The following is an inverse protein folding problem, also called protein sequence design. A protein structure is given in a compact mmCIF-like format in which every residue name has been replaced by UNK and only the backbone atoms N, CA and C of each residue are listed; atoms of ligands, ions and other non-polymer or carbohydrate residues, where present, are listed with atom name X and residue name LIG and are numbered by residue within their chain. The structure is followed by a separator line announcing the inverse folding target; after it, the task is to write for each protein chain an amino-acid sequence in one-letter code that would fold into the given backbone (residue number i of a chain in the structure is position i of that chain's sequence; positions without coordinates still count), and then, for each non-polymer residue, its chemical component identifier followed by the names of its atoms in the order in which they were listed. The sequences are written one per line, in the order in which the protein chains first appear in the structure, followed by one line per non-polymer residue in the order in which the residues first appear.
data_IF_653955412383
#
_entry.id   IF_653955412383
#
_cell.length_a   1.000
_cell.length_b   1.000
_cell.length_c   1.000
_cell.angle_alpha   90.00
_cell.angle_beta   90.00
_cell.angle_gamma   90.00
#
_symmetry.space_group_name_H-M   'P 1'
#
loop_
_entity.id
_entity.type
_entity.pdbx_description
1 polymer ?
#
# COMPACT_ATOMS: atom_id res chain seq x y z
N UNK A 1 7.44 13.95 7.32
CA UNK A 1 6.79 15.41 6.54
C UNK A 1 7.25 15.86 5.10
N UNK A 2 8.19 15.74 4.32
CA UNK A 2 8.94 15.66 3.43
C UNK A 2 7.34 14.63 2.13
N UNK A 3 7.37 13.81 2.48
CA UNK A 3 6.59 13.36 1.78
C UNK A 3 4.95 13.92 1.34
N UNK A 4 4.67 14.01 2.54
CA UNK A 4 3.08 14.40 2.20
C UNK A 4 3.33 15.58 1.36
N UNK A 5 4.17 16.78 1.39
CA UNK A 5 4.21 18.01 0.58
C UNK A 5 4.30 17.54 -0.77
N UNK A 6 5.39 16.43 -1.26
CA UNK A 6 5.40 15.63 -2.52
C UNK A 6 4.35 15.07 -3.26
N UNK A 7 3.73 14.71 -1.88
CA UNK A 7 1.84 14.32 -2.83
C UNK A 7 1.07 15.47 -3.01
N UNK A 8 0.98 16.55 -2.27
CA UNK A 8 -0.27 17.44 -2.38
C UNK A 8 0.41 18.26 -2.99
N UNK A 9 1.88 18.52 -3.87
CA UNK A 9 1.93 19.12 -4.85
C UNK A 9 2.01 18.45 -6.34
N UNK A 10 2.01 17.14 -6.35
CA UNK A 10 1.52 16.07 -7.06
C UNK A 10 -0.05 16.52 -7.71
N UNK A 11 -0.95 16.50 -6.84
CA UNK A 11 -2.68 16.55 -6.43
C UNK A 11 -2.15 18.36 -7.10
N UNK A 12 -1.93 19.17 -6.99
CA UNK A 12 -2.40 20.70 -7.03
C UNK A 12 -1.84 20.81 -8.44
N UNK A 13 -0.43 20.11 -9.41
CA UNK A 13 -0.59 20.38 -10.38
C UNK A 13 -1.66 19.52 -11.08
N UNK A 14 -1.74 18.91 -10.89
CA UNK A 14 -3.15 17.82 -11.35
C UNK A 14 -4.45 18.52 -11.41
N UNK A 15 -5.02 19.58 -10.52
CA UNK A 15 -6.26 19.96 -10.01
C UNK A 15 -5.42 21.67 -11.04
N UNK A 16 -4.41 22.20 -11.10
CA UNK A 16 -3.96 23.41 -12.05
C UNK A 16 -4.39 22.55 -13.70
N UNK A 17 -3.35 21.87 -13.94
CA UNK A 17 -3.79 20.90 -15.48
C UNK A 17 -5.26 21.11 -15.57
N UNK A 18 -6.35 20.50 -15.01
CA UNK A 18 -8.09 20.43 -15.11
C UNK A 18 -7.87 21.79 -15.12
N UNK A 19 -7.94 22.73 -14.18
CA UNK A 19 -8.21 24.43 -14.60
C UNK A 19 -7.99 25.22 -15.66
N UNK A 20 -6.88 24.57 -16.44
CA UNK A 20 -6.31 24.89 -17.98
C UNK A 20 -7.12 23.96 -18.80
N UNK A 21 -7.75 23.32 -18.99
CA UNK A 21 -8.58 22.39 -19.47
C UNK A 21 -9.77 22.84 -19.47
N UNK A 22 -10.19 23.37 -18.12
CA UNK A 22 -11.25 24.04 -18.57
C UNK A 22 -11.49 25.55 -19.70
N UNK A 23 -10.00 26.08 -19.41
CA UNK A 23 -10.11 27.41 -20.27
C UNK A 23 -10.11 27.20 -21.59
N UNK A 24 -9.81 25.76 -22.00
CA UNK A 24 -9.33 25.39 -23.45
C UNK A 24 -10.61 24.86 -23.82
N UNK A 25 -11.27 24.19 -23.49
CA UNK A 25 -12.64 23.77 -23.72
C UNK A 25 -13.63 25.08 -23.55
N UNK A 26 -13.46 25.90 -23.23
CA UNK A 26 -14.33 26.86 -23.35
C UNK A 26 -13.59 27.86 -24.07
N UNK A 27 -12.78 27.77 -24.96
CA UNK A 27 -12.32 28.68 -25.75
C UNK A 27 -12.72 27.95 -27.40
N UNK A 28 -12.49 26.84 -27.25
CA UNK A 28 -12.78 25.86 -28.28
C UNK A 28 -14.39 25.20 -28.75
N UNK A 29 -14.85 25.26 -27.63
CA UNK A 29 -16.11 24.90 -27.85
C UNK A 29 -17.39 26.19 -28.16
N UNK A 30 -17.13 27.45 -28.45
CA UNK A 30 -17.90 28.56 -28.45
C UNK A 30 -18.80 28.32 -29.73
N UNK A 31 -18.51 27.26 -31.06
CA UNK A 31 -18.99 26.89 -31.70
C UNK A 31 -20.48 25.92 -31.03
N UNK A 32 -19.86 25.08 -30.20
CA UNK A 32 -20.55 23.99 -29.88
C UNK A 32 -22.29 24.50 -28.71
N UNK A 33 -23.36 23.91 -29.08
CA UNK A 33 -24.72 24.77 -28.03
C UNK A 33 -24.00 25.02 -26.81
N UNK A 34 -24.23 25.99 -26.47
CA UNK A 34 -24.07 26.83 -24.91
C UNK A 34 -24.00 25.32 -23.66
N UNK A 35 -25.70 24.91 -23.94
CA UNK A 35 -25.95 23.96 -23.33
C UNK A 35 -24.80 22.82 -23.00
N UNK A 36 -23.44 22.31 -24.21
CA UNK A 36 -23.04 21.35 -23.80
C UNK A 36 -21.47 21.69 -23.60
N UNK A 37 -20.99 22.97 -23.60
CA UNK A 37 -19.78 23.70 -22.59
C UNK A 37 -20.36 23.70 -21.04
N UNK A 38 -22.10 24.27 -20.55
CA UNK A 38 -22.00 24.03 -19.53
C UNK A 38 -22.13 22.51 -18.86
N UNK A 39 -22.78 21.66 -19.12
CA UNK A 39 -22.64 20.30 -19.05
C UNK A 39 -20.65 19.63 -18.78
N UNK A 40 -20.29 19.93 -19.84
CA UNK A 40 -18.58 19.82 -19.72
C UNK A 40 -18.32 20.53 -18.46
N UNK A 41 -18.46 21.87 -18.44
CA UNK A 41 -17.93 22.70 -17.37
C UNK A 41 -18.26 22.15 -15.89
N UNK A 42 -19.49 21.93 -15.81
CA UNK A 42 -19.94 21.28 -14.32
C UNK A 42 -19.18 20.00 -13.89
N UNK A 43 -19.35 18.51 -15.05
CA UNK A 43 -18.25 17.89 -15.03
C UNK A 43 -17.12 18.17 -14.76
N UNK A 44 -16.19 18.78 -15.17
CA UNK A 44 -14.88 19.37 -14.76
C UNK A 44 -14.73 19.96 -13.07
N UNK A 45 -15.53 21.01 -13.05
CA UNK A 45 -15.64 21.70 -11.61
C UNK A 45 -16.09 20.74 -10.82
N UNK A 46 -17.14 19.33 -10.69
CA UNK A 46 -17.45 18.76 -10.05
C UNK A 46 -16.22 17.50 -9.44
N UNK A 47 -15.22 17.06 -10.84
CA UNK A 47 -14.06 16.29 -10.53
C UNK A 47 -13.03 16.96 -9.82
N UNK A 48 -12.76 18.21 -9.86
CA UNK A 48 -11.92 19.44 -9.12
C UNK A 48 -12.20 19.13 -7.49
N UNK A 49 -13.42 19.18 -7.34
CA UNK A 49 -13.94 19.29 -6.23
C UNK A 49 -13.96 17.63 -5.30
N UNK A 50 -13.94 16.71 -6.49
CA UNK A 50 -14.32 15.56 -5.63
C UNK A 50 -11.94 15.57 -5.14
N UNK A 51 -11.66 15.65 -6.04
CA UNK A 51 -9.60 15.51 -5.75
C UNK A 51 -9.72 16.28 -4.94
N UNK A 52 -10.20 17.56 -4.59
CA UNK A 52 -9.57 18.91 -3.48
C UNK A 52 -10.21 17.54 -2.23
N UNK A 53 -11.79 17.58 -2.02
CA UNK A 53 -12.02 16.63 -0.67
C UNK A 53 -11.51 15.58 -0.65
N UNK A 54 -10.69 14.63 -0.80
CA UNK A 54 -9.80 13.51 -1.65
C UNK A 54 -8.60 13.69 -0.79
N UNK A 55 -7.86 15.09 -1.22
CA UNK A 55 -6.90 15.45 -0.27
C UNK A 55 -6.71 16.26 0.41
N UNK A 56 -7.89 16.28 1.12
CA UNK A 56 -8.29 17.33 2.50
C UNK A 56 -8.13 15.38 3.33
N UNK A 57 -9.12 14.82 2.73
CA UNK A 57 -9.11 13.69 4.03
C UNK A 57 -7.75 12.93 4.10
N UNK A 58 -7.27 12.62 2.41
CA UNK A 58 -5.54 11.94 2.79
C UNK A 58 -4.54 13.04 3.66
N UNK A 59 -4.47 14.01 3.35
CA UNK A 59 -3.72 15.17 4.39
C UNK A 59 -4.10 14.75 6.18
N UNK A 60 -5.88 14.78 6.57
CA UNK A 60 -6.16 14.38 8.01
C UNK A 60 -5.46 12.91 8.07
N UNK A 61 -6.06 12.06 7.21
CA UNK A 61 -5.16 10.81 7.63
C UNK A 61 -4.20 10.82 7.85
N UNK A 62 -3.17 11.31 6.97
CA UNK A 62 -1.47 11.05 7.29
C UNK A 62 -0.89 12.03 8.57
N UNK A 63 -1.71 12.96 9.04
CA UNK A 63 -1.56 13.80 10.03
C UNK A 63 -2.09 12.73 11.73
N UNK A 64 -2.36 11.55 11.39
CA UNK A 64 -3.10 11.06 12.19
C UNK A 64 -5.08 11.45 13.23
N UNK A 65 -5.22 12.08 12.24
CA UNK A 65 -6.27 12.50 12.55
C UNK A 65 -7.70 11.69 12.05
N UNK A 66 -8.70 11.28 12.80
CA UNK A 66 -9.55 10.13 12.75
C UNK A 66 -10.63 10.41 11.56
N UNK A 67 -10.89 9.46 11.05
CA UNK A 67 -11.60 9.83 10.44
C UNK A 67 -12.62 8.17 9.89
N UNK A 68 -13.72 8.47 9.61
CA UNK A 68 -14.97 7.50 9.56
C UNK A 68 -14.49 6.61 8.34
N UNK A 69 -14.60 5.69 8.58
CA UNK A 69 -14.55 4.18 7.38
C UNK A 69 -15.20 4.44 6.19
N UNK A 70 -15.74 4.80 6.11
CA UNK A 70 -16.63 4.78 4.97
C UNK A 70 -16.04 5.81 4.06
N UNK A 71 -15.56 7.20 4.96
CA UNK A 71 -15.20 8.21 4.43
C UNK A 71 -13.57 7.50 3.84
N UNK A 72 -12.93 7.08 4.26
CA UNK A 72 -11.83 6.29 3.82
C UNK A 72 -11.90 5.18 2.51
N UNK A 73 -12.89 4.46 2.52
CA UNK A 73 -13.06 3.99 1.59
C UNK A 73 -13.20 4.75 0.64
N UNK A 74 -13.83 5.51 0.27
CA UNK A 74 -14.54 6.36 -0.88
C UNK A 74 -12.72 7.22 -0.87
N UNK A 75 -12.28 7.84 -0.18
CA UNK A 75 -10.99 8.07 -0.76
C UNK A 75 -10.03 7.07 -0.83
N UNK A 76 -9.48 5.82 -0.39
CA UNK A 76 -8.69 5.18 -1.04
C UNK A 76 -9.05 4.74 -2.26
N UNK A 77 -10.43 4.71 -2.80
CA UNK A 77 -10.89 4.22 -4.18
C UNK A 77 -10.65 5.00 -5.00
N UNK A 78 -11.09 6.56 -4.91
CA UNK A 78 -10.09 7.51 -5.60
C UNK A 78 -9.04 7.41 -5.77
N UNK A 79 -8.11 7.55 -4.25
CA UNK A 79 -6.70 7.67 -4.42
C UNK A 79 -5.67 6.80 -5.28
N UNK A 80 -6.64 5.50 -5.29
CA UNK A 80 -5.93 4.30 -6.20
C UNK A 80 -6.34 4.42 -7.31
N UNK A 81 -7.51 4.82 -7.87
CA UNK A 81 -7.65 5.34 -9.17
C UNK A 81 -7.27 6.23 -9.70
N UNK A 82 -6.49 7.48 -9.40
CA UNK A 82 -6.00 8.44 -9.50
C UNK A 82 -4.01 8.24 -9.32
N UNK A 83 -4.18 6.68 -8.67
CA UNK A 83 -2.39 7.03 -8.52
C UNK A 83 -1.44 7.08 -9.32
N UNK A 84 -1.66 6.00 -10.86
CA UNK A 84 -1.20 5.91 -11.91
C UNK A 84 -1.15 7.76 -12.68
N UNK A 85 -1.68 8.65 -12.35
CA UNK A 85 -1.88 9.84 -12.92
C UNK A 85 -0.55 10.67 -12.25
N UNK A 86 -1.32 10.40 -10.61
CA UNK A 86 -0.52 11.16 -9.77
C UNK A 86 0.90 10.62 -9.80
N UNK A 87 1.02 9.59 -10.21
CA UNK A 87 2.57 8.78 -9.62
C UNK A 87 3.41 9.01 -11.41
N UNK A 88 2.50 9.63 -12.00
CA UNK A 88 3.44 9.98 -13.82
C UNK A 88 3.77 11.64 -13.46
N UNK A 89 2.85 12.50 -13.07
CA UNK A 89 2.88 13.61 -12.83
C UNK A 89 3.96 14.20 -11.75
N UNK A 90 3.89 13.27 -10.76
CA UNK A 90 5.02 13.08 -9.51
C UNK A 90 6.49 13.26 -10.60
N UNK A 91 6.81 12.17 -11.04
CA UNK A 91 7.98 11.43 -12.10
C UNK A 91 8.27 12.76 -12.80
N UNK A 92 7.47 13.18 -13.69
CA UNK A 92 7.74 14.10 -14.68
C UNK A 92 8.32 15.57 -14.26
N UNK A 93 8.35 15.83 -12.40
CA UNK A 93 8.26 17.08 -11.66
C UNK A 93 9.56 16.32 -10.65
N UNK A 94 10.46 14.98 -11.59
CA UNK A 94 11.56 14.87 -10.74
C UNK A 94 10.79 14.61 -9.10
N UNK A 95 10.45 14.01 -8.93
CA UNK A 95 9.73 13.76 -7.31
C UNK A 95 9.94 12.20 -7.66
N UNK A 96 10.25 11.87 -6.00
CA UNK A 96 10.65 10.33 -6.25
C UNK A 96 9.27 9.50 -6.31
N UNK A 97 9.60 8.47 -7.20
CA UNK A 97 7.75 7.52 -7.36
C UNK A 97 7.91 6.78 -5.59
N UNK A 98 9.28 6.41 -4.87
CA UNK A 98 8.95 5.66 -3.60
C UNK A 98 8.38 6.43 -2.82
N UNK A 99 8.34 7.65 -2.79
CA UNK A 99 7.78 8.33 -1.95
C UNK A 99 6.28 9.02 -1.88
N UNK A 100 6.11 8.76 -3.36
CA UNK A 100 4.06 8.20 -3.66
C UNK A 100 3.57 7.21 -2.98
N UNK A 101 4.24 6.56 -3.60
CA UNK A 101 4.15 4.37 -3.25
C UNK A 101 4.18 4.64 -1.77
N UNK A 102 4.45 5.20 -0.83
CA UNK A 102 4.70 5.25 0.96
C UNK A 102 4.03 5.94 1.48
N UNK A 103 3.04 7.22 0.19
CA UNK A 103 1.94 7.58 1.00
C UNK A 103 1.01 6.50 0.62
N UNK A 104 0.66 6.06 -0.58
CA UNK A 104 -0.72 5.20 -1.07
C UNK A 104 -0.63 4.05 -0.13
N UNK A 105 0.71 3.45 0.15
CA UNK A 105 0.44 1.98 1.05
C UNK A 105 0.14 2.35 2.80
N UNK A 106 0.79 3.60 3.13
CA UNK A 106 0.48 3.65 4.60
C UNK A 106 -1.28 4.68 4.12
N UNK A 107 -1.99 4.81 3.17
CA UNK A 107 -3.62 5.20 3.43
C UNK A 107 -3.99 4.07 2.99
N UNK A 108 -3.27 2.84 2.24
CA UNK A 108 -4.48 1.81 2.48
C UNK A 108 -4.33 1.44 3.87
N UNK A 109 -3.18 1.13 4.71
CA UNK A 109 -3.19 0.54 5.82
C UNK A 109 -3.70 1.20 6.73
N UNK A 110 -3.99 2.38 6.85
CA UNK A 110 -4.74 3.33 7.38
C UNK A 110 -6.44 3.63 7.15
N UNK A 111 -6.48 3.08 5.86
CA UNK A 111 -8.31 2.56 5.65
C UNK A 111 -8.38 1.52 6.19
N UNK A 112 -7.77 0.21 5.72
CA UNK A 112 -7.80 -0.77 6.82
C UNK A 112 -8.17 -0.75 8.14
N UNK A 113 -7.29 -0.15 8.71
CA UNK A 113 -6.80 0.07 10.50
C UNK A 113 -8.49 0.87 10.74
N UNK A 114 -9.12 1.73 10.05
CA UNK A 114 -10.54 2.20 10.25
C UNK A 114 -11.91 1.06 10.27
N UNK A 115 -11.45 0.13 9.60
CA UNK A 115 -12.49 -1.22 9.84
C UNK A 115 -12.29 -2.19 11.10
N UNK A 116 -12.51 -3.02 11.86
CA UNK A 116 -12.84 -3.96 12.65
C UNK A 116 -12.47 -5.34 12.22
N UNK A 117 -11.69 -6.20 12.38
CA UNK A 117 -11.39 -7.33 11.97
C UNK A 117 -11.73 -8.46 12.89
N UNK A 118 -11.74 -9.88 13.19
CA UNK A 118 -11.56 -10.91 14.10
C UNK A 118 -11.52 -12.12 12.92
N UNK A 119 -10.43 -12.30 12.44
CA UNK A 119 -9.97 -13.45 11.76
C UNK A 119 -9.18 -14.29 12.38
N UNK A 120 -9.41 -15.66 12.59
CA UNK A 120 -8.26 -16.50 12.99
C UNK A 120 -7.26 -16.60 12.40
N UNK A 121 -5.95 -16.69 13.17
CA UNK A 121 -4.57 -16.85 12.49
C UNK A 121 -4.28 -17.51 11.41
N UNK A 122 -5.38 -19.16 11.04
CA UNK A 122 -4.96 -19.61 9.78
C UNK A 122 -5.92 -19.05 8.72
N UNK A 123 -6.58 -18.19 8.65
CA UNK A 123 -6.94 -17.88 7.83
C UNK A 123 -6.21 -16.42 7.21
N UNK A 124 -5.52 -16.20 7.69
CA UNK A 124 -4.13 -15.17 7.46
C UNK A 124 -3.16 -15.66 7.28
N UNK A 125 -2.49 -15.24 5.79
CA UNK A 125 -0.91 -15.23 5.52
C UNK A 125 -0.14 -14.00 5.94
N UNK A 126 1.20 -14.25 5.84
CA UNK A 126 2.35 -13.42 6.03
C UNK A 126 3.19 -13.61 5.12
N UNK A 127 3.20 -12.81 3.28
CA UNK A 127 4.28 -13.06 2.60
C UNK A 127 5.13 -12.26 2.79
N UNK A 128 6.54 -12.73 2.68
CA UNK A 128 7.87 -12.20 2.90
C UNK A 128 8.29 -12.12 1.74
N UNK A 129 9.50 -11.40 1.28
CA UNK A 129 9.82 -11.42 0.36
C UNK A 129 11.49 -12.25 0.32
N UNK A 130 11.86 -12.84 -0.33
CA UNK A 130 13.09 -14.00 -0.48
C UNK A 130 14.57 -12.88 0.02
N UNK A 131 14.60 -11.52 -0.04
CA UNK A 131 15.40 -10.78 0.33
C UNK A 131 15.82 -10.63 1.58
N UNK A 132 15.07 -10.97 2.24
CA UNK A 132 14.79 -10.96 4.00
C UNK A 132 16.14 -12.21 4.30
N UNK A 133 16.18 -13.16 3.66
CA UNK A 133 16.92 -14.29 3.99
C UNK A 133 18.65 -13.57 3.75
N UNK A 134 19.35 -14.12 4.63
CA UNK A 134 20.71 -13.66 4.14
C UNK A 134 21.72 -14.56 2.66
N UNK A 135 22.05 -13.76 2.08
CA UNK A 135 22.40 -14.57 0.62
C UNK A 135 22.99 -15.59 0.70
N UNK A 136 24.02 -15.28 1.66
CA UNK A 136 25.13 -16.74 1.50
C UNK A 136 24.58 -17.81 2.21
N UNK A 137 23.02 -17.80 2.68
CA UNK A 137 22.49 -18.94 3.30
C UNK A 137 22.26 -20.20 2.57
N UNK A 138 23.07 -21.61 2.56
CA UNK A 138 22.71 -22.34 1.69
C UNK A 138 21.72 -22.95 1.61
N UNK A 139 20.93 -22.79 3.43
CA UNK A 139 19.10 -23.27 3.48
C UNK A 139 18.65 -22.64 2.74
N UNK A 140 17.88 -22.61 1.38
CA UNK A 140 17.59 -22.17 0.85
C UNK A 140 16.24 -22.12 1.54
N UNK A 141 14.66 -21.24 1.72
CA UNK A 141 13.48 -20.67 2.21
C UNK A 141 12.58 -20.58 1.34
N UNK A 142 13.11 -20.19 -0.24
CA UNK A 142 11.67 -19.87 -1.01
C UNK A 142 10.97 -20.84 -1.36
N UNK A 143 10.97 -22.16 -1.02
CA UNK A 143 9.82 -23.23 -1.31
C UNK A 143 9.52 -23.61 0.06
N UNK A 144 9.94 -23.39 1.14
CA UNK A 144 9.96 -24.00 2.71
C UNK A 144 10.47 -23.22 3.73
N UNK A 145 9.84 -22.44 4.46
CA UNK A 145 10.18 -21.44 5.50
C UNK A 145 11.15 -22.40 6.45
N UNK A 146 10.64 -23.40 6.85
CA UNK A 146 11.11 -24.45 7.76
C UNK A 146 12.32 -25.26 7.69
N UNK A 147 12.73 -25.00 6.01
CA UNK A 147 14.23 -25.37 5.86
C UNK A 147 15.61 -24.32 6.70
N UNK A 148 14.80 -23.53 7.34
CA UNK A 148 15.65 -22.32 8.19
C UNK A 148 16.43 -23.15 9.34
N UNK A 149 17.15 -23.23 9.97
CA UNK A 149 18.11 -23.43 11.10
C UNK A 149 18.03 -22.17 12.39
N UNK A 150 17.42 -21.35 11.97
CA UNK A 150 17.29 -20.17 13.22
C UNK A 150 18.79 -19.73 13.95
N UNK A 151 19.84 -19.87 12.72
CA UNK A 151 21.08 -18.89 12.85
C UNK A 151 20.79 -17.91 13.71
N UNK A 152 20.24 -16.93 13.25
CA UNK A 152 19.97 -15.18 14.22
C UNK A 152 20.48 -14.46 12.94
N UNK A 153 20.75 -15.30 11.76
CA UNK A 153 21.68 -14.28 11.01
C UNK A 153 20.63 -13.63 9.94
N UNK A 154 19.52 -13.45 10.22
CA UNK A 154 18.45 -12.69 9.16
C UNK A 154 17.04 -13.13 10.16
N UNK A 155 16.28 -12.22 9.94
CA UNK A 155 14.59 -12.03 10.38
C UNK A 155 13.72 -13.74 10.41
N UNK A 156 14.58 -14.66 9.33
CA UNK A 156 13.71 -15.60 8.95
C UNK A 156 13.40 -16.59 10.14
N UNK A 157 14.79 -16.70 11.10
CA UNK A 157 14.14 -17.61 12.58
C UNK A 157 13.19 -16.69 13.42
N UNK A 158 13.19 -15.72 13.16
CA UNK A 158 11.78 -14.65 14.14
C UNK A 158 10.71 -14.80 13.79
N UNK A 159 10.59 -14.75 12.16
CA UNK A 159 9.33 -15.36 11.61
C UNK A 159 8.97 -16.71 11.76
N UNK A 160 9.79 -17.65 12.03
CA UNK A 160 9.58 -18.87 12.39
C UNK A 160 8.95 -18.83 13.72
N UNK A 161 9.62 -18.74 14.89
CA UNK A 161 8.25 -18.37 16.00
C UNK A 161 7.81 -17.91 16.21
N UNK A 162 7.35 -16.56 15.18
CA UNK A 162 5.77 -15.81 14.94
C UNK A 162 5.02 -17.19 14.59
N UNK A 163 5.70 -17.89 13.85
CA UNK A 163 4.49 -18.84 12.76
C UNK A 163 4.18 -19.71 13.84
N UNK A 164 4.93 -20.02 14.91
CA UNK A 164 5.04 -21.15 15.62
C UNK A 164 4.07 -20.68 16.64
N UNK A 165 3.88 -19.85 17.38
CA UNK A 165 3.25 -18.49 18.34
C UNK A 165 1.79 -18.52 17.72
N UNK A 166 2.29 -18.01 16.88
CA UNK A 166 0.25 -17.61 16.47
C UNK A 166 -0.19 -18.43 15.33
N UNK A 167 0.23 -19.54 14.81
CA UNK A 167 -0.31 -20.17 13.78
C UNK A 167 -0.94 -19.81 12.39
N UNK A 168 -0.02 -18.95 12.14
CA UNK A 168 -0.24 -17.90 10.91
C UNK A 168 0.69 -18.81 9.79
N UNK A 169 0.44 -18.36 8.37
CA UNK A 169 1.21 -19.29 7.16
C UNK A 169 1.81 -18.26 6.77
N UNK A 170 3.27 -18.68 6.22
CA UNK A 170 4.19 -17.64 5.99
C UNK A 170 4.69 -18.38 4.73
N UNK A 171 4.51 -17.66 3.81
CA UNK A 171 5.04 -17.91 3.00
C UNK A 171 6.51 -16.81 1.87
N UNK A 172 7.19 -17.07 1.64
CA UNK A 172 8.21 -16.75 0.72
C UNK A 172 7.94 -16.47 -0.65
N UNK A 173 8.20 -15.04 -1.33
CA UNK A 173 7.70 -15.07 -2.58
C UNK A 173 9.35 -14.01 -3.09
N UNK A 174 9.06 -14.85 -4.19
CA UNK A 174 10.24 -14.51 -5.39
C UNK A 174 9.87 -13.18 -6.41
N UNK A 175 8.77 -12.69 -6.17
CA UNK A 175 8.15 -12.21 -7.38
C UNK A 175 6.70 -11.53 -7.23
N UNK A 176 6.09 -10.68 -7.59
CA UNK A 176 4.55 -10.40 -7.34
C UNK A 176 3.41 -11.64 -8.34
N UNK A 177 4.24 -12.72 -9.12
CA UNK A 177 3.29 -13.48 -9.67
C UNK A 177 3.21 -14.56 -8.86
N UNK A 178 4.78 -15.15 -8.32
CA UNK A 178 4.00 -16.42 -7.14
C UNK A 178 3.42 -15.88 -6.01
N UNK A 179 3.52 -14.48 -5.31
CA UNK A 179 2.84 -13.55 -4.35
C UNK A 179 1.10 -13.88 -4.82
N UNK A 180 0.91 -13.65 -5.51
CA UNK A 180 -0.60 -13.70 -6.92
C UNK A 180 -1.04 -15.11 -6.36
N UNK A 181 0.04 -15.82 -7.26
CA UNK A 181 -0.23 -17.53 -6.97
C UNK A 181 -0.60 -18.21 -5.78
N UNK A 182 -0.02 -17.54 -5.03
CA UNK A 182 0.18 -18.00 -3.48
C UNK A 182 -1.31 -17.67 -2.51
N UNK A 183 -1.92 -16.88 -2.74
CA UNK A 183 -2.91 -16.08 -2.54
C UNK A 183 -4.21 -16.80 -3.05
N UNK A 184 -4.21 -16.94 -4.42
CA UNK A 184 -5.31 -17.49 -5.15
C UNK A 184 -5.27 -18.90 -4.75
N UNK A 185 -4.00 -19.92 -4.12
CA UNK A 185 -4.25 -21.29 -4.33
C UNK A 185 -4.66 -21.39 -2.46
N UNK A 186 -4.03 -20.33 -1.83
CA UNK A 186 -4.40 -20.27 -0.06
C UNK A 186 -5.64 -19.85 0.35
N UNK A 187 -6.31 -18.43 -0.55
CA UNK A 187 -7.83 -18.19 -0.47
C UNK A 187 -7.65 -17.51 0.97
N UNK A 188 -6.42 -16.79 0.99
CA UNK A 188 -6.99 -16.27 3.00
C UNK A 188 -7.96 -15.13 2.94
N UNK A 189 -8.32 -14.82 3.87
CA UNK A 189 -9.14 -13.59 4.45
C UNK A 189 -8.23 -12.25 4.68
N UNK A 190 -7.21 -12.48 4.71
CA UNK A 190 -6.37 -11.63 4.85
C UNK A 190 -4.59 -11.62 4.89
N UNK A 191 -4.28 -10.74 3.96
CA UNK A 191 -2.96 -10.50 4.05
C UNK A 191 -1.63 -9.66 4.41
N UNK A 192 -0.69 -10.02 5.47
CA UNK A 192 0.56 -9.20 5.67
C UNK A 192 1.71 -9.52 4.65
N UNK A 193 1.70 -8.36 3.87
CA UNK A 193 3.07 -8.37 2.71
C UNK A 193 3.98 -7.50 3.27
N UNK A 194 5.12 -7.87 3.23
CA UNK A 194 6.47 -7.84 3.25
C UNK A 194 6.89 -7.13 2.50
N UNK A 195 6.87 -5.87 1.93
CA UNK A 195 8.44 -6.22 0.96
C UNK A 195 8.78 -4.57 1.08
N UNK A 196 9.51 -4.23 -0.61
CA UNK A 196 9.52 -2.78 -0.92
C UNK A 196 8.28 -1.78 -1.61
N UNK A 197 8.65 -0.33 -1.43
CA UNK A 197 7.23 0.00 -2.01
C UNK A 197 6.70 -0.15 -3.02
N UNK A 198 7.82 -0.59 -4.30
CA UNK A 198 7.28 -0.91 -5.44
C UNK A 198 6.41 -2.21 -5.73
N UNK A 199 6.95 -2.70 -4.69
CA UNK A 199 5.90 -4.80 -4.93
C UNK A 199 4.60 -4.44 -4.20
N UNK A 200 4.65 -3.59 -2.71
CA UNK A 200 3.73 -3.19 -1.97
C UNK A 200 2.52 -2.48 -3.28
N UNK A 201 2.66 -1.64 -3.50
CA UNK A 201 1.98 -0.38 -4.43
C UNK A 201 1.31 -1.76 -5.21
N UNK A 202 2.11 -2.43 -6.37
CA UNK A 202 1.63 -3.48 -6.94
C UNK A 202 0.90 -4.75 -6.39
N UNK A 203 1.26 -4.95 -5.67
CA UNK A 203 0.20 -5.91 -4.88
C UNK A 203 -1.21 -5.61 -3.84
N UNK A 204 -1.16 -4.56 -3.81
CA UNK A 204 -2.18 -4.12 -3.15
C UNK A 204 -3.43 -3.34 -4.00
N UNK A 205 -2.62 -2.99 -5.52
CA UNK A 205 -3.30 -2.15 -6.50
C UNK A 205 -4.43 -3.78 -7.09
N UNK A 206 -3.48 -5.12 -7.20
CA UNK A 206 -3.93 -6.04 -7.80
C UNK A 206 -5.43 -6.83 -7.03
N UNK A 207 -4.98 -6.53 -5.54
CA UNK A 207 -5.45 -7.82 -4.64
C UNK A 207 -6.73 -6.83 -4.12
N UNK A 208 -8.02 -6.52 -4.67
CA UNK A 208 -9.13 -5.30 -3.79
C UNK A 208 -9.72 -5.99 -3.01
N UNK A 209 -10.36 -7.80 -2.94
CA UNK A 209 -11.49 -8.43 -2.22
C UNK A 209 -11.05 -8.46 -0.97
N UNK A 210 -9.59 -8.55 -0.46
CA UNK A 210 -9.45 -8.92 0.69
C UNK A 210 -8.50 -8.06 1.45
N UNK A 211 -8.28 -7.83 2.88
CA UNK A 211 -7.56 -6.42 3.08
C UNK A 211 -5.81 -6.96 3.22
N UNK A 212 -5.04 -6.31 2.75
CA UNK A 212 -3.55 -6.33 2.35
C UNK A 212 -2.88 -5.37 3.84
N UNK A 213 -2.17 -5.86 4.31
CA UNK A 213 -0.96 -4.70 5.60
C UNK A 213 -0.08 -4.71 4.93
N UNK A 214 0.49 -3.63 4.33
CA UNK A 214 1.83 -3.18 3.71
C UNK A 214 2.83 -3.18 5.11
N UNK A 215 3.97 -4.44 4.93
CA UNK A 215 4.57 -3.93 6.31
C UNK A 215 5.96 -3.08 5.30
N UNK A 216 6.72 -2.68 5.19
CA UNK A 216 8.22 -1.97 4.58
C UNK A 216 9.21 -3.10 5.38
N UNK A 217 9.72 -3.59 3.99
CA UNK A 217 11.45 -3.93 4.31
C UNK A 217 12.30 -3.10 4.14
N UNK A 218 13.48 -2.82 5.32
CA UNK A 218 14.45 -2.16 5.27
C UNK A 218 15.60 -2.50 4.58
N UNK A 219 16.15 -1.61 3.33
CA UNK A 219 17.02 -2.31 2.65
C UNK A 219 18.91 -1.07 2.92
N UNK A 220 19.33 -1.87 4.36
CA UNK A 220 20.35 -1.11 4.26
C UNK A 220 21.67 -1.47 2.97
N UNK A 221 21.69 -2.77 2.61
CA UNK A 221 22.85 -2.94 2.06
C UNK A 221 22.28 -2.66 0.67
N UNK A 222 21.09 -1.65 0.10
CA UNK A 222 20.50 -1.47 -1.28
C UNK A 222 19.27 -2.45 -1.99
N UNK A 223 19.11 -2.33 -2.96
CA UNK A 223 18.01 -2.87 -3.24
C UNK A 223 18.03 -4.62 -3.19
N UNK A 224 17.43 -5.46 -2.91
CA UNK A 224 16.91 -6.71 -2.83
C UNK A 224 18.18 -7.80 -2.11
N UNK A 225 19.15 -6.97 -1.07
CA UNK A 225 20.06 -7.75 -0.45
C UNK A 225 20.00 -7.93 0.75
N UNK A 226 19.95 -8.99 1.30
CA UNK A 226 19.97 -8.81 2.84
C UNK A 226 18.82 -7.76 3.47
N UNK A 227 18.01 -7.65 3.46
CA UNK A 227 16.92 -6.51 3.54
C UNK A 227 16.00 -7.42 4.86
N UNK A 228 15.90 -6.25 5.68
CA UNK A 228 15.47 -6.55 7.03
C UNK A 228 14.24 -6.08 7.25
N UNK A 229 13.21 -6.72 8.21
CA UNK A 229 12.40 -5.91 8.66
C UNK A 229 12.09 -6.04 10.11
N UNK A 230 11.04 -4.98 10.40
CA UNK A 230 10.28 -4.51 12.25
C UNK A 230 9.71 -5.64 12.28
N UNK A 231 9.61 -6.87 13.23
CA UNK A 231 9.11 -7.74 13.59
C UNK A 231 7.91 -6.91 14.12
N UNK A 232 7.96 -6.45 15.33
CA UNK A 232 6.72 -5.35 15.88
C UNK A 232 5.99 -4.60 14.81
N UNK A 233 6.23 -4.36 13.83
CA UNK A 233 4.88 -4.36 12.75
C UNK A 233 4.74 -5.31 11.96
N UNK A 234 4.66 -6.11 11.76
CA UNK A 234 4.01 -7.69 11.81
C UNK A 234 3.44 -8.14 12.54
N UNK A 235 4.00 -7.83 14.05
CA UNK A 235 3.10 -8.30 15.07
C UNK A 235 1.89 -7.78 15.10
N UNK A 236 2.17 -6.27 15.19
CA UNK A 236 1.13 -5.15 15.20
C UNK A 236 0.22 -5.70 14.15
N UNK A 237 0.55 -5.86 12.62
CA UNK A 237 -0.73 -6.17 11.72
C UNK A 237 -1.54 -7.45 11.84
N UNK A 238 -1.19 -8.65 12.63
CA UNK A 238 -1.84 -9.90 13.12
C UNK A 238 -2.40 -9.40 14.30
N UNK A 239 -2.05 -8.48 15.06
CA UNK A 239 -2.47 -8.68 16.11
C UNK A 239 -3.74 -7.63 16.00
N UNK A 240 -3.87 -6.57 15.13
CA UNK A 240 -5.26 -5.80 14.31
C UNK A 240 -5.88 -7.21 13.72
N UNK A 241 -5.06 -7.34 12.94
CA UNK A 241 -6.06 -8.81 12.00
C UNK A 241 -6.98 -9.76 12.94
N UNK A 242 -6.60 -10.35 13.52
CA UNK A 242 -6.95 -11.10 14.78
C UNK A 242 -8.05 -10.81 15.72
N UNK A 243 -8.01 -9.47 16.06
CA UNK A 243 -8.60 -8.61 17.17
C UNK A 243 -7.63 -9.09 18.31
N UNK A 244 -6.43 -9.30 18.82
CA UNK A 244 -5.76 -10.24 19.58
C UNK A 244 -4.38 -9.38 19.56
N UNK A 245 -3.91 -9.05 21.33
CA UNK A 245 -2.99 -8.42 21.63
C UNK A 245 -1.81 -9.42 21.23
N UNK A 246 -1.04 -9.60 20.05
CA UNK A 246 0.66 -10.50 19.93
C UNK A 246 1.34 -9.63 20.35
N UNK A 247 1.67 -9.58 21.39
CA UNK A 247 3.44 -8.98 21.98
C UNK A 247 4.25 -10.35 22.18
N UNK A 248 5.18 -10.64 21.07
CA UNK A 248 6.18 -11.36 20.91
C UNK A 248 7.16 -11.31 21.40
N UNK A 249 7.54 -9.89 21.41
CA UNK A 249 8.95 -9.14 21.37
C UNK A 249 9.18 -8.97 22.89
N UNK A 250 9.46 -10.01 24.72
CA UNK A 250 10.08 -9.63 25.50
C UNK A 250 11.85 -10.09 25.02
#
# INVERSE_FOLDING_TARGET
MTDIKKYLTSVGILILILGILIGVVNFFIISLTQIFSLMINIIIISLILIILCSTVVTYRVIKGKYVNSNIMKINFNIVSGLFPIISFIASSFGMSKSDIRRIYIKLNNEYIYSNKYNFNSEDIIILIPHCIQENSCKLKVTNDIDNCKECGRCNIGELIKLKEKTNVKIFVATGGTLARKIIMDTKPKAVVAVACERDLTSGIQDIKKIPVLGVFNKRPNGPCVNTNVDMMDIEKAIGFLTGKNILVCN
#
